data_IF_950727661546
#
_entry.id   IF_950727661546
#
_cell.length_a   1.000
_cell.length_b   1.000
_cell.length_c   1.000
_cell.angle_alpha   90.00
_cell.angle_beta   90.00
_cell.angle_gamma   90.00
#
_symmetry.space_group_name_H-M   'P 1'
#
loop_
_entity.id
_entity.type
_entity.pdbx_description
1 polymer ?
#
# COMPACT_ATOMS: atom_id res chain seq x y z
N UNK A 1 -0.03 -41.78 -21.40
CA UNK A 1 0.66 -40.78 -21.19
C UNK A 1 -0.40 -39.33 -21.25
N UNK A 2 -0.75 -39.30 -20.20
CA UNK A 2 -1.46 -38.10 -19.93
C UNK A 2 -1.04 -36.83 -20.29
N UNK A 3 -1.37 -35.37 -21.13
CA UNK A 3 -1.01 -34.60 -21.42
C UNK A 3 -1.26 -33.44 -20.72
N UNK A 4 -0.52 -32.84 -19.91
CA UNK A 4 -1.10 -31.80 -19.09
C UNK A 4 -1.20 -30.59 -19.96
N UNK A 5 -2.80 -30.01 -19.41
CA UNK A 5 -2.96 -28.79 -19.93
C UNK A 5 -1.76 -27.59 -19.95
N UNK A 6 -1.29 -27.01 -20.91
CA UNK A 6 -0.52 -25.98 -20.89
C UNK A 6 -1.44 -24.71 -19.97
N UNK A 7 -1.07 -24.31 -19.25
CA UNK A 7 -1.04 -22.86 -18.06
C UNK A 7 0.09 -22.21 -18.73
N UNK A 8 -0.73 -20.64 -18.76
CA UNK A 8 -0.03 -19.84 -19.02
C UNK A 8 0.32 -19.13 -20.82
N UNK A 9 -0.93 -17.96 -20.75
CA UNK A 9 -0.69 -17.09 -21.85
C UNK A 9 -2.10 -16.18 -21.82
N UNK A 10 -3.20 -16.79 -21.51
CA UNK A 10 -4.61 -16.20 -21.73
C UNK A 10 -4.81 -15.16 -20.45
N UNK A 11 -3.58 -14.66 -19.92
CA UNK A 11 -3.95 -13.45 -19.21
C UNK A 11 -3.83 -11.35 -19.20
N UNK A 12 -3.06 -11.46 -20.22
CA UNK A 12 -2.52 -9.96 -20.37
C UNK A 12 -4.09 -9.43 -21.30
N UNK A 13 -4.23 -10.19 -22.19
CA UNK A 13 -5.70 -9.43 -23.04
C UNK A 13 -6.94 -9.40 -22.92
N UNK A 14 -7.04 -10.49 -22.04
CA UNK A 14 -7.88 -10.75 -21.57
C UNK A 14 -8.83 -9.96 -20.29
N UNK A 15 -7.32 -9.51 -19.36
CA UNK A 15 -8.09 -8.04 -18.79
C UNK A 15 -8.04 -7.02 -19.52
N UNK A 16 -7.19 -6.67 -20.15
CA UNK A 16 -7.47 -4.90 -20.87
C UNK A 16 -8.68 -4.87 -21.65
N UNK A 17 -9.29 -5.94 -22.42
CA UNK A 17 -10.78 -6.00 -22.94
C UNK A 17 -11.64 -5.47 -21.74
N UNK A 18 -11.38 -6.19 -20.43
CA UNK A 18 -12.36 -5.87 -19.85
C UNK A 18 -12.20 -4.77 -18.72
N UNK A 19 -11.20 -4.00 -18.08
CA UNK A 19 -10.64 -2.96 -17.97
C UNK A 19 -11.22 -1.82 -18.55
N UNK A 20 -11.01 -2.20 -20.31
CA UNK A 20 -11.75 -1.05 -21.28
C UNK A 20 -13.03 -0.51 -20.78
N UNK A 21 -13.97 -2.31 -20.99
CA UNK A 21 -15.79 -2.32 -20.98
C UNK A 21 -16.39 -1.58 -19.59
N UNK A 22 -14.86 -1.46 -18.84
CA UNK A 22 -15.28 -1.15 -16.90
C UNK A 22 -15.45 0.31 -17.19
N UNK A 23 -14.55 1.07 -17.89
CA UNK A 23 -13.96 2.76 -18.20
C UNK A 23 -14.95 2.88 -18.88
N UNK A 24 -15.73 2.62 -19.88
CA UNK A 24 -16.19 3.28 -20.99
C UNK A 24 -17.72 2.52 -20.94
N UNK A 25 -17.80 1.64 -19.97
CA UNK A 25 -19.38 1.43 -20.03
C UNK A 25 -20.19 0.86 -21.23
N UNK A 26 -19.43 0.68 -22.13
CA UNK A 26 -20.38 0.27 -23.58
C UNK A 26 -21.23 -0.57 -23.72
N UNK A 27 -21.29 -1.41 -22.95
CA UNK A 27 -22.38 -2.71 -22.46
C UNK A 27 -23.38 -2.35 -21.46
N UNK A 28 -24.34 -2.41 -22.07
CA UNK A 28 -25.79 -1.99 -20.95
C UNK A 28 -27.18 -3.13 -21.15
N UNK A 29 -27.47 -3.46 -19.98
CA UNK A 29 -28.39 -4.27 -19.56
C UNK A 29 -29.61 -3.26 -19.05
N UNK A 30 -30.75 -4.24 -19.00
CA UNK A 30 -32.42 -3.73 -18.69
C UNK A 30 -32.29 -5.16 -17.56
N UNK A 31 -32.56 -5.28 -16.28
CA UNK A 31 -33.25 -5.96 -15.58
C UNK A 31 -34.55 -6.30 -15.49
N UNK A 32 -35.37 -6.63 -15.75
CA UNK A 32 -36.81 -6.73 -15.69
C UNK A 32 -37.19 -7.97 -14.48
N UNK A 33 -38.35 -7.97 -13.97
CA UNK A 33 -38.56 -8.84 -12.98
C UNK A 33 -39.73 -9.52 -13.40
N UNK A 34 -39.69 -10.71 -13.46
CA UNK A 34 -40.65 -11.81 -13.86
C UNK A 34 -41.51 -11.72 -12.90
N UNK A 35 -41.14 -12.68 -11.76
CA UNK A 35 -41.17 -13.35 -10.84
C UNK A 35 -40.66 -12.63 -9.66
N UNK A 36 -41.01 -13.34 -8.86
CA UNK A 36 -40.50 -13.73 -7.01
C UNK A 36 -38.81 -13.72 -7.32
N UNK A 37 -38.68 -14.73 -8.29
CA UNK A 37 -37.46 -15.48 -7.98
C UNK A 37 -36.76 -15.46 -9.51
N UNK A 38 -37.38 -14.52 -10.25
CA UNK A 38 -36.80 -14.25 -12.09
C UNK A 38 -36.88 -13.21 -12.05
N UNK A 39 -35.71 -12.81 -13.09
CA UNK A 39 -35.13 -11.57 -13.51
C UNK A 39 -34.85 -12.15 -15.30
N UNK A 40 -35.83 -11.17 -16.10
CA UNK A 40 -34.80 -10.99 -17.20
C UNK A 40 -33.70 -10.20 -17.49
N UNK A 41 -32.83 -10.45 -18.05
CA UNK A 41 -32.10 -9.55 -18.50
C UNK A 41 -31.65 -9.17 -19.92
N UNK A 42 -32.15 -7.92 -20.34
CA UNK A 42 -32.00 -7.83 -21.67
C UNK A 42 -31.10 -7.03 -21.96
N UNK A 43 -30.14 -7.40 -22.92
CA UNK A 43 -29.10 -6.94 -23.38
C UNK A 43 -29.88 -5.50 -24.64
N UNK A 44 -29.84 -4.46 -23.87
CA UNK A 44 -30.00 -3.26 -24.67
C UNK A 44 -28.70 -2.75 -25.75
N UNK A 45 -27.49 -2.69 -25.09
CA UNK A 45 -26.38 -2.75 -26.34
C UNK A 45 -25.42 -3.88 -25.66
N UNK A 46 -24.82 -4.54 -27.34
CA UNK A 46 -23.89 -5.22 -27.04
C UNK A 46 -24.12 -6.98 -27.33
N UNK A 47 -23.19 -7.72 -27.23
CA UNK A 47 -23.24 -9.28 -27.65
C UNK A 47 -22.99 -9.79 -26.26
N UNK A 48 -23.51 -10.44 -25.25
CA UNK A 48 -23.15 -11.21 -24.12
C UNK A 48 -22.02 -12.04 -24.49
N UNK A 49 -20.68 -11.52 -23.90
CA UNK A 49 -19.04 -11.73 -23.74
C UNK A 49 -18.54 -12.48 -22.43
N UNK A 50 -18.24 -13.26 -22.24
CA UNK A 50 -17.60 -13.92 -21.08
C UNK A 50 -16.58 -13.20 -20.81
N UNK A 51 -15.93 -11.99 -20.92
CA UNK A 51 -14.85 -11.39 -20.74
C UNK A 51 -15.12 -9.82 -20.76
N UNK A 52 -16.27 -9.37 -20.45
CA UNK A 52 -16.81 -7.81 -20.67
C UNK A 52 -17.43 -7.70 -19.28
N UNK A 53 -17.11 -6.25 -18.74
CA UNK A 53 -18.16 -6.10 -17.81
C UNK A 53 -19.90 -5.15 -18.66
N UNK A 54 -20.37 -5.22 -17.40
CA UNK A 54 -22.17 -4.95 -18.20
C UNK A 54 -22.70 -4.49 -17.20
N UNK A 55 -23.33 -3.26 -17.49
CA UNK A 55 -24.02 -2.02 -16.65
C UNK A 55 -25.09 -2.62 -16.75
N UNK A 56 -25.77 -2.77 -15.75
CA UNK A 56 -27.55 -2.95 -15.86
C UNK A 56 -28.09 -2.36 -14.65
N UNK A 57 -29.25 -1.50 -15.32
CA UNK A 57 -30.29 -1.18 -14.43
C UNK A 57 -31.26 -1.43 -14.14
N UNK A 58 -31.83 -1.79 -13.25
CA UNK A 58 -33.16 -2.59 -13.17
C UNK A 58 -34.33 -1.19 -13.44
N UNK A 59 -35.74 -1.72 -13.28
CA UNK A 59 -36.79 -0.81 -13.16
C UNK A 59 -37.21 0.56 -12.35
N UNK A 60 -36.71 -0.21 -10.92
CA UNK A 60 -36.20 1.59 -9.86
C UNK A 60 -34.73 2.26 -10.70
N UNK A 61 -34.29 2.04 -11.39
CA UNK A 61 -33.18 2.57 -12.07
C UNK A 61 -31.87 2.80 -11.04
N UNK A 62 -31.86 1.78 -10.52
CA UNK A 62 -30.46 1.11 -9.45
C UNK A 62 -29.49 0.63 -10.15
N UNK A 63 -28.70 0.56 -10.43
CA UNK A 63 -27.23 0.12 -11.35
C UNK A 63 -26.04 -0.69 -10.64
N UNK A 64 -26.14 -2.02 -11.21
CA UNK A 64 -25.23 -2.96 -11.32
C UNK A 64 -24.78 -2.99 -12.14
N UNK A 65 -23.28 -4.36 -11.53
CA UNK A 65 -22.32 -4.02 -12.44
C UNK A 65 -22.32 -6.18 -12.99
N UNK A 66 -22.32 -6.54 -13.94
CA UNK A 66 -22.29 -7.99 -14.15
C UNK A 66 -21.05 -7.87 -14.60
N UNK A 67 -19.54 -8.54 -13.75
CA UNK A 67 -18.66 -9.22 -14.15
C UNK A 67 -18.20 -10.60 -14.02
N UNK A 68 -17.50 -11.48 -14.62
CA UNK A 68 -16.66 -12.68 -14.38
C UNK A 68 -16.29 -12.32 -13.13
N UNK A 69 -16.65 -14.06 -11.88
CA UNK A 69 -15.81 -13.84 -10.62
C UNK A 69 -14.57 -13.96 -10.18
N UNK A 70 -13.74 -14.03 -11.52
CA UNK A 70 -11.92 -14.30 -11.17
C UNK A 70 -11.67 -12.89 -11.00
N UNK A 71 -12.69 -11.51 -11.19
CA UNK A 71 -12.64 -10.13 -11.61
C UNK A 71 -12.26 -9.70 -10.52
N UNK A 72 -13.08 -10.28 -9.05
CA UNK A 72 -13.12 -9.09 -7.83
C UNK A 72 -11.80 -9.31 -7.48
N UNK A 73 -11.86 -10.82 -7.56
CA UNK A 73 -10.44 -11.21 -6.52
C UNK A 73 -9.19 -10.71 -7.48
N UNK A 74 -8.95 -10.74 -8.60
CA UNK A 74 -7.74 -9.76 -9.19
C UNK A 74 -8.33 -8.62 -8.65
N UNK A 75 -9.23 -7.83 -9.24
CA UNK A 75 -9.41 -6.20 -8.26
C UNK A 75 -8.53 -6.18 -6.73
N UNK A 76 -9.46 -6.86 -5.63
CA UNK A 76 -9.05 -6.76 -4.56
C UNK A 76 -7.55 -6.72 -4.09
N UNK A 77 -6.95 -7.80 -5.03
CA UNK A 77 -5.53 -8.55 -5.16
C UNK A 77 -4.59 -6.91 -5.38
N UNK A 78 -4.78 -6.46 -6.51
CA UNK A 78 -4.49 -5.38 -7.08
C UNK A 78 -4.50 -4.56 -6.24
N UNK A 79 -5.60 -3.83 -5.29
CA UNK A 79 -6.14 -3.09 -4.53
C UNK A 79 -5.01 -3.15 -3.56
N UNK A 80 -4.85 -4.26 -2.74
CA UNK A 80 -3.88 -4.65 -1.69
C UNK A 80 -2.17 -4.41 -2.23
N UNK A 81 -2.33 -5.03 -3.27
CA UNK A 81 -0.61 -4.51 -3.67
C UNK A 81 -0.32 -2.92 -3.94
N UNK A 82 -1.48 -2.09 -4.33
CA UNK A 82 -1.30 -0.49 -4.60
C UNK A 82 -1.28 -0.28 -2.96
N UNK A 83 -1.93 -0.74 -2.18
CA UNK A 83 -1.69 -0.01 -0.53
C UNK A 83 -0.82 -0.94 0.02
N UNK A 84 -0.25 -1.33 -0.26
CA UNK A 84 1.39 -1.87 0.33
C UNK A 84 2.32 -1.15 -0.26
N UNK A 85 2.37 -0.69 -1.39
CA UNK A 85 3.23 -0.36 -2.31
C UNK A 85 3.15 1.42 -1.99
N UNK A 86 2.31 1.93 -1.72
CA UNK A 86 2.06 3.26 -1.32
C UNK A 86 2.11 3.85 -0.05
N UNK A 87 2.27 2.43 1.02
CA UNK A 87 2.90 2.24 2.49
C UNK A 87 3.89 2.31 2.38
N UNK A 88 4.56 1.25 1.75
CA UNK A 88 6.35 1.38 1.81
C UNK A 88 6.89 2.45 1.53
N UNK A 89 6.12 3.30 0.27
CA UNK A 89 7.29 4.77 -0.12
C UNK A 89 6.49 5.76 0.96
N UNK A 90 5.67 5.63 1.46
CA UNK A 90 5.31 6.44 2.81
C UNK A 90 6.17 6.56 3.89
N UNK A 91 6.43 4.77 4.37
CA UNK A 91 7.24 4.69 5.45
C UNK A 91 8.59 4.88 4.71
N UNK A 92 9.44 4.58 3.65
CA UNK A 92 10.74 5.19 3.33
C UNK A 92 10.92 6.87 3.35
N UNK A 93 9.87 7.67 2.83
CA UNK A 93 9.82 9.07 2.99
C UNK A 93 10.05 9.35 4.12
N UNK A 94 9.44 8.85 5.16
CA UNK A 94 9.23 9.09 6.74
C UNK A 94 9.98 9.38 7.27
N UNK A 95 10.69 8.01 6.98
CA UNK A 95 12.55 7.20 7.49
C UNK A 95 13.25 8.46 7.48
N UNK A 96 13.61 8.85 6.18
CA UNK A 96 14.69 10.06 5.46
C UNK A 96 14.06 11.86 6.14
N UNK A 97 12.59 11.66 6.96
CA UNK A 97 12.57 12.77 7.76
C UNK A 97 12.87 13.07 8.87
N UNK A 98 13.77 11.55 9.45
CA UNK A 98 13.99 11.02 10.58
C UNK A 98 15.23 11.03 11.03
N UNK A 99 16.16 11.24 9.85
CA UNK A 99 17.42 11.22 9.66
C UNK A 99 18.03 10.10 9.91
N UNK A 100 17.94 9.33 9.43
CA UNK A 100 18.64 7.52 9.40
C UNK A 100 20.47 8.15 9.71
N UNK A 101 20.81 7.40 10.35
CA UNK A 101 22.24 7.20 10.21
C UNK A 101 22.32 6.29 9.29
N UNK A 102 22.29 5.39 8.74
CA UNK A 102 22.38 4.03 7.60
C UNK A 102 20.34 4.40 7.18
N UNK A 103 20.26 4.30 6.31
CA UNK A 103 19.15 4.48 5.59
C UNK A 103 18.66 3.00 5.40
N UNK A 104 18.97 1.93 4.46
CA UNK A 104 19.10 0.91 4.12
C UNK A 104 18.85 0.14 5.34
N UNK A 105 19.81 0.10 6.59
CA UNK A 105 19.62 -0.37 7.87
C UNK A 105 18.42 0.02 8.83
N UNK A 106 17.80 1.33 8.34
CA UNK A 106 16.50 1.54 9.27
C UNK A 106 15.62 0.93 8.49
N UNK A 107 15.69 0.96 6.96
CA UNK A 107 14.39 0.52 6.30
C UNK A 107 14.25 -0.95 6.12
N UNK A 108 15.01 -1.52 6.54
CA UNK A 108 14.92 -3.26 6.33
C UNK A 108 14.29 -3.46 8.03
N UNK A 109 14.83 -2.51 9.32
CA UNK A 109 14.17 -2.79 10.85
C UNK A 109 12.69 -2.44 10.26
N UNK A 110 12.56 -2.07 9.64
CA UNK A 110 10.96 -0.68 9.58
C UNK A 110 10.34 -1.46 8.43
N UNK A 111 10.90 -2.37 7.73
CA UNK A 111 10.22 -3.37 7.09
C UNK A 111 9.52 -4.78 7.69
N UNK A 112 10.27 -5.20 8.24
CA UNK A 112 10.58 -6.12 9.11
C UNK A 112 9.56 -6.03 10.47
N UNK A 113 9.32 -5.03 11.21
CA UNK A 113 8.09 -4.69 12.31
C UNK A 113 6.73 -4.09 11.39
N UNK A 114 6.91 -3.44 10.48
CA UNK A 114 5.97 -3.38 9.60
C UNK A 114 5.22 -4.44 9.02
N UNK A 115 5.88 -5.79 8.95
CA UNK A 115 5.41 -6.86 8.56
C UNK A 115 4.80 -7.60 9.47
N UNK A 116 5.33 -7.32 11.40
CA UNK A 116 4.50 -7.78 12.31
C UNK A 116 3.32 -7.20 12.86
N UNK A 117 3.26 -6.40 11.62
CA UNK A 117 1.66 -5.87 11.83
C UNK A 117 0.66 -6.39 11.26
N UNK A 118 1.13 -7.54 10.15
CA UNK A 118 -0.03 -7.87 9.26
C UNK A 118 -0.89 -8.52 10.12
N UNK A 119 -2.35 -8.89 9.31
CA UNK A 119 -3.37 -9.12 9.83
C UNK A 119 -3.24 -10.89 9.33
N UNK A 120 -4.57 -11.59 10.34
CA UNK A 120 -4.50 -12.50 9.92
C UNK A 120 -5.48 -13.00 8.25
N UNK A 121 -5.94 -12.08 8.05
CA UNK A 121 -6.50 -12.18 6.51
C UNK A 121 -5.45 -11.43 5.63
N UNK A 122 -3.90 -11.71 5.79
CA UNK A 122 -2.61 -11.31 5.53
C UNK A 122 -3.01 -9.68 4.83
N UNK A 123 -3.43 -9.12 5.03
CA UNK A 123 -3.29 -7.48 5.25
C UNK A 123 -2.56 -6.55 6.02
N UNK A 124 -1.60 -5.67 5.38
CA UNK A 124 -1.29 -4.61 5.97
C UNK A 124 -2.04 -3.27 6.83
N UNK A 125 -2.38 -3.58 7.89
CA UNK A 125 -2.94 -1.98 8.89
C UNK A 125 -2.89 -0.94 7.80
N UNK A 126 -3.79 -0.20 7.97
CA UNK A 126 -3.87 1.39 7.87
C UNK A 126 -2.92 1.90 9.44
N UNK A 127 -1.99 2.39 9.02
CA UNK A 127 -0.58 3.23 9.97
C UNK A 127 -0.58 4.24 9.35
N UNK A 128 -0.84 5.61 10.62
CA UNK A 128 0.58 6.83 10.18
C UNK A 128 2.05 6.32 10.27
N UNK A 129 2.68 6.31 8.64
CA UNK A 129 4.60 6.06 8.64
C UNK A 129 5.07 7.10 9.74
N UNK A 130 4.19 8.53 9.95
CA UNK A 130 5.67 9.10 10.49
C UNK A 130 5.14 8.78 11.75
N UNK A 131 4.22 8.32 12.25
CA UNK A 131 4.14 7.97 13.68
C UNK A 131 5.32 7.05 14.16
N UNK A 132 5.03 5.99 13.16
CA UNK A 132 5.96 4.49 13.31
C UNK A 132 6.87 4.84 13.33
N UNK A 133 7.33 5.61 12.23
CA UNK A 133 8.65 5.84 12.36
C UNK A 133 9.08 6.25 13.99
N UNK A 134 8.59 7.41 14.58
CA UNK A 134 8.82 8.33 15.54
C UNK A 134 9.17 6.77 16.70
N UNK A 135 8.25 6.36 16.43
CA UNK A 135 8.07 5.03 17.47
C UNK A 135 9.43 3.93 17.27
N UNK A 136 9.85 3.33 16.15
CA UNK A 136 11.45 2.90 15.90
C UNK A 136 12.66 3.84 16.08
N UNK A 137 12.43 4.91 16.26
CA UNK A 137 13.55 6.05 16.37
C UNK A 137 13.66 5.79 18.10
N UNK A 138 12.13 5.97 18.73
CA UNK A 138 12.26 6.14 20.15
C UNK A 138 13.11 4.19 20.75
N UNK A 139 12.61 3.33 20.09
CA UNK A 139 12.68 2.03 20.53
C UNK A 139 14.86 1.54 20.31
N UNK A 140 14.93 2.29 19.01
CA UNK A 140 16.15 1.61 18.35
C UNK A 140 17.15 3.12 18.31
N UNK A 141 17.44 4.12 18.53
CA UNK A 141 17.68 5.47 18.59
C UNK A 141 19.02 5.35 18.66
N UNK A 142 19.90 4.78 18.47
CA UNK A 142 21.04 3.94 17.37
C UNK A 142 20.91 3.98 15.66
N UNK A 143 20.01 3.96 14.77
CA UNK A 143 19.42 3.93 14.09
C UNK A 143 19.52 5.03 13.84
N UNK A 144 19.05 6.30 14.19
CA UNK A 144 18.67 7.88 13.69
C UNK A 144 19.71 8.38 14.42
N UNK A 145 19.96 9.76 13.82
CA UNK A 145 20.86 11.00 14.54
C UNK A 145 20.26 11.72 15.28
N UNK A 146 21.18 11.77 16.76
CA UNK A 146 20.12 12.38 17.64
C UNK A 146 20.84 14.09 17.70
N UNK A 147 20.56 14.65 17.38
CA UNK A 147 21.24 16.16 17.72
C UNK A 147 21.21 16.68 18.78
N UNK A 148 20.32 16.37 19.69
CA UNK A 148 20.18 16.91 21.50
C UNK A 148 21.21 16.93 21.65
N UNK A 149 21.94 15.82 21.53
CA UNK A 149 23.34 15.18 22.32
C UNK A 149 24.74 15.95 21.64
N UNK A 150 24.55 16.44 20.51
CA UNK A 150 25.65 16.57 19.24
C UNK A 150 25.67 18.40 19.68
N UNK A 151 24.69 18.96 20.32
CA UNK A 151 25.15 20.63 20.84
C UNK A 151 25.61 21.06 22.45
N UNK A 152 25.79 19.46 23.29
CA UNK A 152 26.26 19.52 24.23
C UNK A 152 27.51 19.89 24.54
N UNK A 153 28.20 21.34 24.09
CA UNK A 153 29.37 21.45 24.52
C UNK A 153 29.71 21.08 25.97
N UNK A 154 30.96 20.76 26.26
CA UNK A 154 31.86 20.25 27.30
C UNK A 154 31.74 22.24 27.93
N UNK A 155 31.00 22.15 29.15
CA UNK A 155 31.44 23.51 30.12
C UNK A 155 33.33 23.37 30.69
N UNK A 156 33.83 23.86 29.50
CA UNK A 156 35.38 24.26 29.88
C UNK A 156 34.84 25.34 31.10
N UNK A 157 34.87 24.29 32.24
CA UNK A 157 35.45 25.14 33.31
C UNK A 157 36.14 25.53 33.84
N UNK A 158 36.96 27.04 32.77
CA UNK A 158 38.32 27.36 33.11
C UNK A 158 38.58 27.14 35.07
N UNK A 159 39.36 26.27 35.29
CA UNK A 159 39.90 25.65 36.52
C UNK A 159 41.36 26.21 36.25
N UNK A 160 42.02 27.30 37.37
CA UNK A 160 42.96 27.64 37.91
C UNK A 160 44.32 27.98 37.14
N UNK A 161 44.09 29.09 36.65
CA UNK A 161 45.34 29.79 36.68
C UNK A 161 46.12 29.71 38.14
N UNK A 162 46.62 28.77 38.54
CA UNK A 162 47.55 29.02 39.66
C UNK A 162 48.88 28.07 38.66
N UNK A 163 50.06 30.18 39.33
CA UNK A 163 51.02 29.56 39.12
C UNK A 163 51.64 31.21 39.88
N UNK A 164 51.53 31.21 40.81
CA UNK A 164 52.32 31.79 42.03
C UNK A 164 53.38 31.47 41.52
N UNK A 165 54.77 31.79 42.38
CA UNK A 165 56.12 31.58 42.99
C UNK A 165 56.98 31.26 41.61
N UNK A 166 57.74 31.86 41.71
CA UNK A 166 59.11 32.45 42.39
C UNK A 166 60.42 33.20 41.67
N UNK A 167 60.88 34.50 42.28
CA UNK A 167 62.23 34.93 42.45
C UNK A 167 63.03 34.94 41.59
N UNK A 168 63.72 36.11 41.86
CA UNK A 168 65.38 36.36 41.19
C UNK A 168 66.13 36.14 40.28
N UNK A 169 66.63 37.25 39.32
CA UNK A 169 67.64 37.74 39.34
C UNK A 169 67.71 39.31 38.95
#
# INVERSE_FOLDING_TARGET
>A
MEKLPKKQNLSKFTSQKLINSLKTQKNKALLKKISPNEMLLELEKGAFKNNEAYFISDEENKNYVLVPDNVISIMADNAKKAFEARLRAELERDIITQAPIDFEDVREVSLQLLENLRQKDGNLPNINTLNFVKQIKKEHPNLFFNFDNMFKQPNLNESNFDNSDEESF
#
